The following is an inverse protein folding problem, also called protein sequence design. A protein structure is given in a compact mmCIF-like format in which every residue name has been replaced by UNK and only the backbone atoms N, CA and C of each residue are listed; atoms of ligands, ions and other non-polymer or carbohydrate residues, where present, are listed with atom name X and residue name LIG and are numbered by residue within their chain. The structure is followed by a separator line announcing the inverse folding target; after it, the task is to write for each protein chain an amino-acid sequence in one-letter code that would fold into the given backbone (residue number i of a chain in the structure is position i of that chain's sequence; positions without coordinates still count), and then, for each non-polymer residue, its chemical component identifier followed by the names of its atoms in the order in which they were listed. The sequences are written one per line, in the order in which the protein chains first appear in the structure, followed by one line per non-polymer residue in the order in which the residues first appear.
data_IF_041006623767
#
_entry.id   IF_041006623767
#
_cell.length_a   1.000
_cell.length_b   1.000
_cell.length_c   1.000
_cell.angle_alpha   90.00
_cell.angle_beta   90.00
_cell.angle_gamma   90.00
#
_symmetry.space_group_name_H-M   'P 1'
#
loop_
_entity.id
_entity.type
_entity.pdbx_description
1 polymer ?
#
# COMPACT_ATOMS: atom_id res chain seq x y z
N UNK A 1 13.38 12.88 2.99
CA UNK A 1 12.52 12.79 3.92
C UNK A 1 11.11 12.28 2.63
N UNK A 2 10.57 11.35 3.04
CA UNK A 2 9.61 10.72 2.35
C UNK A 2 8.12 11.15 2.62
N UNK A 3 7.72 12.18 1.83
CA UNK A 3 6.15 12.07 2.23
C UNK A 3 5.24 10.77 1.59
N UNK A 4 4.13 10.99 1.90
CA UNK A 4 3.27 10.01 1.21
C UNK A 4 2.82 9.77 -0.26
N UNK A 5 3.20 11.36 -0.83
CA UNK A 5 2.83 11.32 -2.25
C UNK A 5 4.10 10.68 -3.14
N UNK A 6 5.34 11.18 -2.42
CA UNK A 6 6.38 10.69 -2.94
C UNK A 6 6.81 9.01 -2.83
N UNK A 7 6.19 8.55 -1.52
CA UNK A 7 6.11 6.77 -0.99
C UNK A 7 5.40 6.30 -2.48
N UNK A 8 3.97 7.07 -2.71
CA UNK A 8 3.05 6.46 -4.21
C UNK A 8 3.78 6.29 -5.21
N UNK A 9 4.24 7.77 -5.64
CA UNK A 9 5.03 7.64 -6.92
C UNK A 9 6.78 7.05 -6.92
N UNK A 10 6.91 6.61 -5.75
CA UNK A 10 8.17 5.59 -5.54
C UNK A 10 7.43 4.11 -6.40
N UNK A 11 6.08 3.37 -5.49
CA UNK A 11 5.65 2.71 -5.78
C UNK A 11 5.01 2.37 -6.90
N UNK A 12 4.49 3.21 -7.77
CA UNK A 12 4.86 3.55 -9.50
C UNK A 12 5.83 3.69 -9.89
N UNK A 13 6.92 3.31 -9.85
CA UNK A 13 8.02 2.95 -10.72
C UNK A 13 8.33 1.97 -11.09
N UNK A 14 8.92 1.48 -12.03
CA UNK A 14 9.33 0.07 -12.33
C UNK A 14 11.00 0.25 -12.52
N UNK A 15 11.65 -0.66 -12.33
CA UNK A 15 13.10 -1.22 -12.34
C UNK A 15 13.49 -1.72 -13.75
N UNK A 16 12.24 -2.24 -14.26
CA UNK A 16 12.55 -2.85 -15.54
C UNK A 16 12.25 -2.12 -16.61
N UNK A 17 10.64 -1.17 -16.34
CA UNK A 17 10.50 -0.45 -17.09
C UNK A 17 10.31 0.81 -17.32
N UNK A 18 10.52 1.95 -18.52
CA UNK A 18 10.05 3.25 -18.59
C UNK A 18 8.51 3.67 -18.62
N UNK A 19 8.22 4.01 -17.57
CA UNK A 19 7.02 4.91 -17.30
C UNK A 19 6.57 6.12 -17.81
N UNK A 20 5.89 6.71 -18.77
CA UNK A 20 5.94 8.16 -19.05
C UNK A 20 5.50 9.16 -17.83
N UNK A 21 5.42 10.75 -17.89
CA UNK A 21 4.90 10.96 -16.80
C UNK A 21 3.42 10.62 -16.55
N UNK A 22 3.02 10.71 -18.32
CA UNK A 22 1.55 11.16 -17.95
C UNK A 22 0.62 9.37 -18.11
N UNK A 23 1.29 8.49 -17.81
CA UNK A 23 1.07 7.05 -16.75
C UNK A 23 1.15 7.37 -15.51
N UNK A 24 2.36 7.66 -15.12
CA UNK A 24 2.81 7.97 -13.45
C UNK A 24 1.24 9.04 -12.95
N UNK A 25 1.64 10.37 -13.90
CA UNK A 25 0.25 10.81 -13.74
C UNK A 25 -0.95 10.44 -13.25
N UNK A 26 -1.38 9.56 -14.09
CA UNK A 26 -2.51 8.39 -14.06
C UNK A 26 -2.78 7.89 -12.97
N UNK A 27 -1.73 7.30 -12.77
CA UNK A 27 -1.59 5.94 -11.64
C UNK A 27 -1.98 6.96 -10.03
N UNK A 28 -1.15 7.81 -9.90
CA UNK A 28 -1.14 9.02 -9.02
C UNK A 28 -2.18 9.96 -8.77
N UNK A 29 -3.38 9.61 -9.71
CA UNK A 29 -4.60 10.81 -9.71
C UNK A 29 -3.95 12.33 -9.51
N UNK A 30 -2.81 13.06 -10.66
CA UNK A 30 -2.23 13.82 -10.64
C UNK A 30 -2.05 14.60 -12.15
N UNK A 31 -1.56 15.75 -12.25
CA UNK A 31 -0.91 16.25 -13.01
C UNK A 31 0.39 16.03 -13.88
N UNK A 32 1.13 15.88 -15.12
CA UNK A 32 2.24 15.30 -15.54
C UNK A 32 3.17 16.54 -14.94
N UNK A 33 3.02 18.16 -14.71
CA UNK A 33 4.04 18.91 -13.80
C UNK A 33 4.65 18.52 -12.71
N UNK A 34 3.05 18.00 -11.75
CA UNK A 34 3.69 17.55 -10.53
C UNK A 34 4.39 16.42 -10.48
N UNK A 35 4.10 15.40 -11.40
CA UNK A 35 4.82 13.99 -11.18
C UNK A 35 6.36 14.42 -11.74
N UNK A 36 6.75 15.87 -12.84
CA UNK A 36 8.27 16.04 -13.46
C UNK A 36 8.72 16.56 -11.51
N UNK A 37 8.36 17.22 -11.43
CA UNK A 37 8.41 18.00 -10.16
C UNK A 37 8.72 16.61 -8.79
N UNK A 38 7.75 16.15 -8.34
CA UNK A 38 7.99 15.06 -7.86
C UNK A 38 9.12 14.00 -7.82
N UNK A 39 9.54 13.66 -9.38
CA UNK A 39 10.49 13.02 -9.45
C UNK A 39 11.91 13.82 -9.08
N UNK A 40 11.83 14.68 -9.58
CA UNK A 40 13.13 15.52 -8.92
C UNK A 40 13.25 15.45 -7.46
N UNK A 41 12.38 15.50 -6.90
CA UNK A 41 12.13 15.49 -5.05
C UNK A 41 12.64 13.76 -5.14
N UNK A 42 11.67 13.00 -5.55
CA UNK A 42 12.39 11.62 -4.99
C UNK A 42 13.88 11.15 -5.33
N UNK A 43 14.24 11.55 -6.68
CA UNK A 43 15.67 11.51 -7.00
C UNK A 43 16.61 11.79 -6.47
N UNK A 44 16.32 13.53 -5.49
CA UNK A 44 17.42 14.03 -4.09
C UNK A 44 17.19 13.17 -3.28
N UNK A 45 16.05 12.46 -2.91
CA UNK A 45 16.07 11.66 -1.81
C UNK A 45 16.66 9.96 -1.97
N UNK A 46 16.60 9.89 -2.97
CA UNK A 46 17.50 8.34 -3.51
C UNK A 46 18.57 8.14 -3.50
N UNK A 47 19.43 9.33 -3.98
CA UNK A 47 20.75 9.43 -4.48
C UNK A 47 21.76 9.03 -3.40
N UNK A 48 21.31 9.62 -2.22
CA UNK A 48 22.17 9.12 -0.87
C UNK A 48 22.25 7.76 -0.62
N UNK A 49 21.10 6.99 -1.30
CA UNK A 49 20.73 5.89 -0.51
C UNK A 49 20.53 3.96 -1.62
N UNK A 50 21.56 4.80 -2.50
CA UNK A 50 21.96 3.64 -3.44
C UNK A 50 21.13 3.65 -4.40
N UNK A 51 20.02 4.23 -5.09
CA UNK A 51 18.86 4.51 -5.86
C UNK A 51 18.94 6.01 -6.39
N UNK A 52 18.54 5.43 -7.83
CA UNK A 52 18.17 7.17 -8.75
C UNK A 52 17.18 6.75 -10.05
N UNK A 53 16.56 8.17 -10.51
CA UNK A 53 15.13 7.83 -11.40
C UNK A 53 16.28 8.09 -12.78
N UNK A 54 16.27 7.02 -13.44
CA UNK A 54 16.84 7.52 -14.73
C UNK A 54 15.85 7.99 -15.74
N UNK A 55 16.42 9.60 -16.22
CA UNK A 55 15.35 9.22 -17.28
C UNK A 55 15.46 9.30 -19.12
N UNK A 56 14.78 8.62 -19.80
CA UNK A 56 14.97 8.47 -20.56
C UNK A 56 14.24 9.47 -21.81
N UNK A 57 14.73 10.59 -22.93
CA UNK A 57 13.81 10.69 -23.98
C UNK A 57 12.86 9.82 -24.39
N UNK A 58 11.14 10.50 -24.69
CA UNK A 58 10.04 9.73 -25.16
C UNK A 58 9.82 8.82 -24.69
N UNK A 59 10.49 8.10 -23.56
CA UNK A 59 10.55 6.84 -23.03
C UNK A 59 9.79 6.86 -21.55
N UNK A 60 10.25 7.77 -20.55
CA UNK A 60 9.82 8.81 -19.39
C UNK A 60 10.95 7.91 -18.59
N UNK A 61 10.64 7.64 -17.10
CA UNK A 61 11.07 7.33 -16.30
C UNK A 61 11.31 6.11 -15.70
N UNK A 62 12.69 5.44 -15.25
CA UNK A 62 13.44 4.25 -14.91
C UNK A 62 13.38 4.70 -12.85
N UNK A 63 13.12 3.56 -12.17
CA UNK A 63 14.33 3.37 -10.86
C UNK A 63 15.64 2.44 -11.27
N UNK A 64 16.22 3.00 -11.09
CA UNK A 64 17.45 2.43 -11.42
C UNK A 64 18.42 2.33 -9.77
N UNK A 65 18.23 0.69 -9.57
CA UNK A 65 18.86 0.40 -7.78
C UNK A 65 20.05 0.23 -7.87
N UNK A 66 21.23 1.17 -7.22
CA UNK A 66 22.82 0.94 -7.75
C UNK A 66 23.50 -0.15 -6.66
N UNK A 67 23.18 0.24 -5.34
CA UNK A 67 23.59 -0.37 -4.27
C UNK A 67 22.23 -0.80 -3.42
N UNK A 68 21.65 -1.91 -3.63
CA UNK A 68 20.64 -2.63 -3.29
C UNK A 68 20.44 -2.78 -1.74
N UNK A 69 21.54 -3.37 -0.90
CA UNK A 69 21.76 -3.34 0.30
C UNK A 69 21.03 -2.03 0.99
N UNK A 70 22.26 -0.96 0.58
CA UNK A 70 21.81 0.46 0.82
C UNK A 70 20.48 0.87 0.39
N UNK A 71 20.04 0.64 -0.36
CA UNK A 71 18.49 1.26 -0.42
C UNK A 71 17.61 0.60 -0.02
N UNK A 72 17.89 -0.93 0.14
CA UNK A 72 16.72 -1.86 1.34
C UNK A 72 16.68 -1.49 2.46
N UNK A 73 17.96 -1.05 3.31
CA UNK A 73 17.80 -0.54 4.52
C UNK A 73 17.20 0.39 4.89
N UNK A 74 17.57 1.54 3.88
CA UNK A 74 16.53 2.83 3.77
C UNK A 74 15.32 2.65 3.80
N UNK A 75 14.61 1.54 2.48
CA UNK A 75 13.11 2.04 2.56
C UNK A 75 12.77 1.10 3.77
N UNK A 76 13.82 -0.31 4.47
CA UNK A 76 12.91 -0.29 5.76
C UNK A 76 12.94 1.05 7.27
N UNK A 77 14.13 1.72 7.51
CA UNK A 77 14.07 2.69 8.21
C UNK A 77 12.69 3.44 7.56
N UNK A 78 12.77 3.91 6.38
CA UNK A 78 11.73 5.05 6.16
C UNK A 78 10.21 4.61 6.51
N UNK A 79 9.89 2.86 6.60
CA UNK A 79 8.94 2.08 6.53
C UNK A 79 8.73 2.66 8.02
N UNK A 80 9.60 1.68 8.49
CA UNK A 80 9.45 2.11 10.50
C UNK A 80 9.12 3.55 11.09
N UNK A 81 9.73 4.86 10.25
CA UNK A 81 9.22 5.88 10.71
C UNK A 81 7.90 6.35 10.04
N UNK A 82 7.68 5.69 8.91
CA UNK A 82 6.27 6.29 8.37
C UNK A 82 5.23 5.29 9.32
N UNK A 83 5.47 4.30 9.72
CA UNK A 83 4.35 3.81 10.85
C UNK A 83 4.11 4.57 12.29
N UNK A 84 5.47 5.36 12.69
CA UNK A 84 5.62 6.18 13.90
C UNK A 84 5.08 7.64 13.53
N UNK A 85 5.20 8.29 12.44
CA UNK A 85 4.43 9.24 12.41
C UNK A 85 2.72 9.70 12.42
N UNK A 86 2.32 10.53 13.09
CA UNK A 86 0.96 10.40 12.93
C UNK A 86 0.63 11.30 11.86
N UNK A 87 -0.51 10.78 10.90
CA UNK A 87 -0.87 10.51 9.57
C UNK A 87 -1.17 12.18 9.63
N UNK A 88 -0.54 12.76 8.98
CA UNK A 88 -1.04 14.23 8.19
C UNK A 88 -2.01 14.90 7.41
N UNK A 89 -2.16 13.76 6.38
CA UNK A 89 -2.87 14.17 5.51
C UNK A 89 -4.28 13.35 5.09
N UNK A 90 -5.01 13.43 4.87
CA UNK A 90 -6.46 12.53 4.43
C UNK A 90 -6.31 11.92 4.26
N UNK A 91 -4.93 11.02 3.04
CA UNK A 91 -4.95 9.63 2.88
C UNK A 91 -4.47 8.89 3.66
N UNK A 92 -3.31 9.62 4.49
CA UNK A 92 -2.62 9.09 5.21
C UNK A 92 -3.72 8.47 6.73
N UNK A 93 -4.55 9.37 7.07
CA UNK A 93 -5.41 9.24 8.08
C UNK A 93 -6.29 8.28 7.43
N UNK A 94 -6.77 8.09 6.10
CA UNK A 94 -7.68 7.26 5.98
C UNK A 94 -7.36 5.86 5.60
N UNK A 95 -6.00 5.64 5.20
CA UNK A 95 -5.12 3.99 5.33
C UNK A 95 -4.99 3.74 6.32
N UNK A 96 -4.83 4.95 7.72
CA UNK A 96 -4.71 4.41 8.93
C UNK A 96 -5.88 3.78 9.85
N UNK A 97 -6.99 4.62 9.65
CA UNK A 97 -8.41 4.32 9.43
C UNK A 97 -8.56 2.77 9.44
N UNK A 98 -8.27 3.01 8.03
CA UNK A 98 -8.97 1.37 7.30
C UNK A 98 -7.91 0.34 7.86
N UNK A 99 -6.81 0.11 7.87
CA UNK A 99 -5.45 -0.69 8.54
C UNK A 99 -5.94 -0.64 9.82
N UNK A 100 -6.78 0.07 10.88
CA UNK A 100 -7.07 -0.36 12.18
C UNK A 100 -8.25 -0.74 12.21
N UNK A 101 -8.95 -0.79 11.42
CA UNK A 101 -10.48 -1.22 11.31
C UNK A 101 -10.55 -2.19 11.09
N UNK A 102 -9.37 -2.91 9.61
CA UNK A 102 -9.90 -4.69 9.12
C UNK A 102 -8.71 -5.30 10.09
N UNK A 103 -7.91 -4.95 10.93
CA UNK A 103 -6.93 -5.77 11.85
C UNK A 103 -7.67 -5.82 13.19
N UNK A 104 -9.11 -5.44 13.55
CA UNK A 104 -9.71 -5.21 14.77
C UNK A 104 -10.95 -5.73 15.16
N UNK A 105 -11.18 -6.51 15.58
CA UNK A 105 -12.79 -7.13 15.77
C UNK A 105 -12.86 -6.22 16.94
N UNK A 106 -12.37 -5.22 17.36
CA UNK A 106 -13.13 -4.35 18.66
C UNK A 106 -14.08 -3.17 18.23
N UNK A 107 -14.49 -2.21 19.10
CA UNK A 107 -15.16 -0.84 18.91
C UNK A 107 -14.44 0.31 19.02
N UNK A 108 -13.90 1.16 17.83
CA UNK A 108 -12.94 2.08 18.59
C UNK A 108 -13.80 3.47 18.35
N UNK A 109 -13.71 4.46 19.02
CA UNK A 109 -14.59 5.59 20.06
C UNK A 109 -13.67 6.47 18.98
N UNK A 110 -14.65 7.31 18.65
CA UNK A 110 -14.40 7.95 17.35
C UNK A 110 -13.69 9.27 18.20
N UNK A 111 -13.78 9.61 19.70
CA UNK A 111 -13.01 10.69 20.35
C UNK A 111 -11.58 10.12 20.61
N UNK A 112 -11.32 8.94 20.99
CA UNK A 112 -10.11 8.69 20.88
C UNK A 112 -9.30 8.49 19.52
N UNK A 113 -9.69 8.00 18.43
CA UNK A 113 -8.98 7.69 17.10
C UNK A 113 -8.84 9.53 16.30
N UNK A 114 -9.64 10.31 17.05
CA UNK A 114 -9.26 11.90 17.45
C UNK A 114 -8.70 12.24 17.61
N UNK A 115 -8.47 11.87 18.97
CA UNK A 115 -7.49 12.24 19.91
C UNK A 115 -5.66 11.94 19.05
N UNK A 116 -6.05 10.66 18.47
CA UNK A 116 -4.16 10.06 18.35
C UNK A 116 -3.81 10.64 16.06
N UNK A 117 -4.67 10.96 16.06
CA UNK A 117 -4.87 11.62 14.59
C UNK A 117 -4.62 13.09 15.01
N UNK A 118 -4.74 13.37 16.02
CA UNK A 118 -4.77 15.03 15.99
C UNK A 118 -5.69 15.70 15.47
N UNK A 119 -7.08 15.21 14.79
CA UNK A 119 -8.05 15.71 14.34
C UNK A 119 -9.15 16.01 15.45
N UNK A 120 -10.38 17.58 14.13
CA UNK A 120 -11.58 17.42 15.11
C UNK A 120 -12.40 15.79 14.88
N UNK A 121 -13.43 15.76 15.52
CA UNK A 121 -14.49 14.38 15.48
C UNK A 121 -15.30 14.60 14.61
N UNK A 122 -15.49 15.75 13.97
CA UNK A 122 -16.29 16.35 12.68
C UNK A 122 -15.65 15.89 11.75
N UNK A 123 -13.75 16.33 11.61
CA UNK A 123 -13.29 16.10 10.74
C UNK A 123 -13.06 14.30 10.07
N UNK A 124 -12.91 13.71 11.31
CA UNK A 124 -12.99 12.30 11.60
C UNK A 124 -13.97 11.40 10.67
N UNK A 125 -15.71 12.34 11.44
CA UNK A 125 -16.24 11.97 10.88
C UNK A 125 -16.82 11.91 9.24
N UNK A 126 -16.27 12.95 8.86
CA UNK A 126 -16.24 13.13 7.15
C UNK A 126 -15.34 12.35 6.29
N UNK A 127 -14.08 12.12 6.90
CA UNK A 127 -13.39 11.26 6.83
C UNK A 127 -13.78 9.44 6.37
N UNK A 128 -14.35 9.65 7.33
CA UNK A 128 -15.16 8.27 7.93
C UNK A 128 -16.05 7.44 6.53
N UNK A 129 -16.64 8.75 6.19
CA UNK A 129 -17.41 8.42 4.89
C UNK A 129 -16.95 7.85 3.87
N UNK A 130 -15.65 8.14 3.88
CA UNK A 130 -14.74 7.41 2.04
C UNK A 130 -14.29 6.00 2.74
N UNK A 131 -13.75 5.79 4.33
CA UNK A 131 -13.76 4.18 4.87
C UNK A 131 -15.09 3.50 4.67
N UNK A 132 -16.41 4.21 4.91
CA UNK A 132 -17.58 3.45 4.39
C UNK A 132 -17.65 2.89 3.10
N UNK A 133 -17.85 4.02 2.56
CA UNK A 133 -17.59 3.71 1.31
C UNK A 133 -16.54 2.61 0.45
N UNK A 134 -15.40 2.75 0.56
CA UNK A 134 -14.56 1.46 -0.08
C UNK A 134 -15.15 0.21 0.80
N UNK A 135 -15.12 0.28 2.27
CA UNK A 135 -15.64 -1.33 3.01
C UNK A 135 -17.33 -1.91 2.11
N UNK A 136 -17.87 -1.14 1.33
CA UNK A 136 -19.05 -1.39 1.22
C UNK A 136 -18.93 -2.17 -0.56
N UNK A 137 -18.01 -2.01 -0.96
CA UNK A 137 -17.06 -2.49 -2.43
C UNK A 137 -16.59 -4.12 -2.05
N UNK A 138 -16.41 -4.11 -0.49
CA UNK A 138 -16.01 -5.53 -0.03
C UNK A 138 -16.98 -5.92 0.69
N UNK A 139 -18.23 -5.92 0.55
CA UNK A 139 -19.35 -6.05 0.95
C UNK A 139 -18.99 -6.17 3.02
N UNK A 140 -18.26 -5.20 3.46
CA UNK A 140 -17.90 -5.60 4.17
C UNK A 140 -18.81 -3.81 5.23
N UNK A 141 -19.24 -3.85 6.08
CA UNK A 141 -20.12 -3.08 7.23
C UNK A 141 -19.09 -2.17 8.09
N UNK A 142 -18.98 -0.61 8.01
CA UNK A 142 -19.14 0.05 9.49
C UNK A 142 -20.05 -0.32 10.41
N UNK A 143 -20.13 -1.22 11.54
CA UNK A 143 -21.07 -0.95 12.50
C UNK A 143 -20.49 0.03 13.50
N UNK A 144 -21.79 0.56 13.82
CA UNK A 144 -22.04 1.75 15.04
C UNK A 144 -22.49 1.22 15.77
N UNK A 145 -22.16 1.52 17.32
CA UNK A 145 -22.64 1.05 18.54
C UNK A 145 -22.99 2.20 19.38
N UNK A 146 -23.69 3.24 19.68
CA UNK A 146 -23.40 3.95 20.24
C UNK A 146 -22.59 3.43 21.95
N UNK A 147 -21.98 4.90 22.56
CA UNK A 147 -20.62 4.69 23.42
C UNK A 147 -20.11 3.80 23.32
N UNK A 148 -19.68 3.00 22.43
CA UNK A 148 -18.84 1.94 21.72
C UNK A 148 -17.71 2.45 20.97
N UNK A 149 -18.53 2.84 19.75
CA UNK A 149 -17.72 3.72 18.84
C UNK A 149 -18.27 2.71 17.21
N UNK A 150 -16.92 2.25 16.34
CA UNK A 150 -17.48 1.93 15.32
C UNK A 150 -16.57 0.73 15.21
N UNK A 151 -17.05 -0.15 14.33
CA UNK A 151 -16.39 -1.76 13.83
C UNK A 151 -16.41 -1.98 12.32
N UNK A 152 -15.41 -2.50 11.58
CA UNK A 152 -16.07 -3.21 10.64
C UNK A 152 -16.41 -5.01 11.10
N UNK A 153 -17.63 -4.63 10.37
CA UNK A 153 -18.24 -6.43 10.11
C UNK A 153 -18.49 -6.94 8.83
N UNK A 154 -17.94 -7.90 8.28
CA UNK A 154 -17.90 -9.12 7.93
C UNK A 154 -17.16 -9.77 7.63
N UNK A 155 -17.30 -10.57 6.14
CA UNK A 155 -16.41 -12.19 5.82
C UNK A 155 -14.85 -11.90 6.65
N UNK A 156 -14.09 -12.79 7.24
CA UNK A 156 -12.90 -12.64 7.07
C UNK A 156 -11.68 -12.62 5.79
N UNK A 157 -12.34 -13.44 4.42
CA UNK A 157 -11.75 -13.10 3.48
C UNK A 157 -12.30 -12.30 2.43
N UNK A 158 -13.38 -11.24 2.80
CA UNK A 158 -13.14 -9.68 2.32
C UNK A 158 -12.34 -8.83 2.56
N UNK A 159 -12.55 -8.95 4.50
CA UNK A 159 -11.14 -7.93 5.07
C UNK A 159 -10.02 -7.99 4.50
N UNK A 160 -9.50 -9.24 4.52
CA UNK A 160 -8.34 -9.23 4.00
C UNK A 160 -8.06 -8.97 2.53
N UNK A 161 -8.55 -9.26 1.93
CA UNK A 161 -8.92 -8.74 0.14
C UNK A 161 -9.37 -7.50 0.34
N UNK A 162 -9.69 -6.74 1.06
CA UNK A 162 -9.93 -4.88 0.94
C UNK A 162 -8.62 -4.24 1.88
N UNK A 163 -7.47 -5.12 2.91
CA UNK A 163 -6.69 -5.10 2.97
C UNK A 163 -5.74 -5.09 2.12
N UNK A 164 -5.36 -5.93 1.11
CA UNK A 164 -4.42 -6.58 0.00
C UNK A 164 -4.52 -5.19 -0.42
N UNK A 165 -5.90 -4.27 -1.35
CA UNK A 165 -5.84 -3.75 -2.60
C UNK A 165 -5.77 -2.16 -2.00
N UNK A 166 -5.99 -2.02 -0.90
CA UNK A 166 -5.79 -0.83 -0.33
C UNK A 166 -4.20 -0.65 0.56
N UNK A 167 -3.94 -1.53 1.45
CA UNK A 167 -2.67 -1.50 2.42
C UNK A 167 -1.36 -2.13 2.06
N UNK A 168 -1.64 -3.41 1.26
CA UNK A 168 -0.21 -3.90 0.55
C UNK A 168 -0.01 -3.93 -0.61
N UNK A 169 -0.66 -3.67 -1.54
CA UNK A 169 -0.33 -3.66 -2.89
C UNK A 169 -0.11 -2.46 -3.66
N UNK A 170 -0.50 -1.09 -3.11
CA UNK A 170 0.27 -0.02 -3.40
C UNK A 170 2.06 -0.01 -3.17
N UNK A 171 2.34 -0.61 -2.23
CA UNK A 171 3.83 -0.84 -1.71
C UNK A 171 4.64 -2.21 -2.15
N UNK A 172 3.74 -2.55 -3.29
CA UNK A 172 4.13 -4.39 -3.13
C UNK A 172 5.12 -4.38 -4.34
N UNK A 173 5.21 -3.45 -5.58
CA UNK A 173 5.90 -2.78 -6.07
C UNK A 173 7.20 -1.90 -5.67
N UNK A 174 7.07 -1.80 -4.80
CA UNK A 174 8.52 -0.86 -4.06
C UNK A 174 9.71 -2.24 -3.20
N UNK A 175 8.51 -3.51 -2.77
CA UNK A 175 9.42 -4.22 -1.90
C UNK A 175 10.32 -5.45 -2.73
N UNK A 176 11.65 -5.23 -2.78
CA UNK A 176 12.18 -6.58 -3.01
C UNK A 176 11.51 -7.86 -3.68
N UNK A 177 12.12 -7.77 -5.39
CA UNK A 177 12.18 -8.56 -6.36
C UNK A 177 13.14 -10.39 -5.65
N UNK A 178 14.11 -9.98 -5.02
CA UNK A 178 14.97 -10.92 -5.30
C UNK A 178 15.08 -11.75 -3.69
N UNK A 179 14.71 -10.97 -2.61
CA UNK A 179 14.78 -11.10 -1.18
C UNK A 179 13.91 -12.11 -0.48
N UNK A 180 13.94 -11.98 1.22
CA UNK A 180 13.49 -13.01 1.62
C UNK A 180 11.49 -13.08 1.34
N UNK A 181 11.16 -12.49 0.65
CA UNK A 181 9.38 -11.97 0.66
C UNK A 181 9.20 -12.48 -0.56
N UNK A 182 10.62 -12.81 -1.59
CA UNK A 182 10.34 -13.03 -3.26
C UNK A 182 10.15 -14.81 -2.53
N UNK A 183 11.01 -15.45 -2.07
CA UNK A 183 11.43 -16.43 -1.76
C UNK A 183 10.56 -17.64 -0.61
N UNK A 184 9.89 -16.67 0.06
CA UNK A 184 8.31 -17.21 0.64
C UNK A 184 7.38 -17.18 -0.16
N UNK A 185 7.22 -16.19 -0.98
CA UNK A 185 6.12 -16.14 -1.92
C UNK A 185 6.67 -17.23 -3.33
N UNK A 186 7.35 -17.55 -3.42
CA UNK A 186 7.95 -18.94 -4.31
C UNK A 186 7.80 -20.10 -3.63
N UNK A 187 8.03 -20.47 -2.36
CA UNK A 187 7.60 -21.50 -1.54
C UNK A 187 6.04 -21.32 -1.34
N UNK A 188 5.48 -20.60 -1.03
CA UNK A 188 3.46 -20.85 -0.95
C UNK A 188 3.60 -21.19 -2.17
N UNK A 189 3.91 -20.54 -3.39
CA UNK A 189 3.47 -21.42 -4.60
C UNK A 189 3.59 -22.45 -4.72
N UNK A 190 5.04 -23.13 -4.56
CA UNK A 190 5.27 -24.72 -4.77
C UNK A 190 4.24 -25.68 -3.72
N UNK A 191 4.24 -24.97 -2.21
CA UNK A 191 3.20 -25.73 -1.23
C UNK A 191 2.06 -25.86 -2.38
N UNK A 192 1.01 -24.76 -2.47
CA UNK A 192 -0.07 -24.57 -3.08
C UNK A 192 -0.01 -25.41 -4.62
N UNK A 193 0.67 -25.39 -5.41
CA UNK A 193 0.77 -26.18 -6.23
C UNK A 193 0.87 -27.81 -6.13
N UNK A 194 1.93 -28.47 -5.45
CA UNK A 194 2.13 -29.43 -4.84
C UNK A 194 0.29 -29.80 -4.47
N UNK A 195 -0.13 -29.32 -3.33
CA UNK A 195 -1.47 -29.51 -2.67
C UNK A 195 -2.72 -29.13 -3.64
N UNK A 196 -2.55 -28.84 -5.09
CA UNK A 196 -3.61 -28.97 -6.09
C UNK A 196 -3.34 -29.52 -7.00
N UNK A 197 -2.21 -30.44 -7.13
CA UNK A 197 -1.54 -31.51 -7.65
C UNK A 197 -2.35 -32.83 -6.99
N UNK A 198 -1.91 -32.55 -6.02
CA UNK A 198 -2.75 -34.15 -4.73
C UNK A 198 -4.21 -34.55 -4.97
N UNK A 199 -4.82 -33.36 -5.36
CA UNK A 199 -6.29 -32.85 -4.74
C UNK A 199 -7.27 -32.49 -6.18
N UNK A 200 -6.38 -32.68 -7.29
CA UNK A 200 -6.71 -32.61 -8.41
C UNK A 200 -7.84 -31.72 -8.48
N UNK A 201 -7.22 -30.36 -7.74
CA UNK A 201 -7.90 -29.03 -7.88
C UNK A 201 -6.87 -28.36 -9.16
N UNK A 202 -8.01 -27.55 -10.00
CA UNK A 202 -7.53 -26.62 -11.16
C UNK A 202 -8.05 -25.30 -10.48
N UNK A 203 -6.90 -24.59 -10.87
CA UNK A 203 -7.24 -22.62 -10.54
C UNK A 203 -6.83 -21.93 -12.03
N UNK A 204 -7.55 -20.92 -12.27
CA UNK A 204 -7.02 -20.42 -13.60
C UNK A 204 -5.60 -19.16 -12.92
N UNK A 205 -4.86 -19.22 -13.76
CA UNK A 205 -3.22 -18.63 -13.07
C UNK A 205 -3.78 -17.36 -12.24
N UNK A 206 -4.62 -16.22 -12.72
CA UNK A 206 -5.03 -15.61 -11.92
C UNK A 206 -5.61 -15.52 -10.38
N UNK A 207 -6.53 -17.09 -10.40
CA UNK A 207 -6.89 -17.25 -8.93
C UNK A 207 -5.77 -17.92 -8.24
N UNK A 208 -4.64 -18.26 -8.90
CA UNK A 208 -3.80 -19.10 -8.39
C UNK A 208 -2.70 -17.88 -7.68
N UNK A 209 -2.13 -17.25 -8.69
CA UNK A 209 -1.72 -15.62 -7.81
C UNK A 209 -2.36 -14.99 -6.97
N UNK A 210 -3.74 -14.85 -6.77
CA UNK A 210 -4.13 -14.08 -6.06
C UNK A 210 -4.02 -14.75 -4.44
N UNK A 211 -4.37 -16.52 -4.70
CA UNK A 211 -4.80 -17.50 -3.48
C UNK A 211 -3.15 -17.25 -3.09
N UNK A 212 -1.83 -17.47 -3.49
CA UNK A 212 -0.45 -17.27 -3.04
C UNK A 212 -0.13 -15.85 -2.34
N UNK A 213 -0.22 -14.50 -2.85
CA UNK A 213 -0.71 -13.56 -2.55
C UNK A 213 -1.32 -13.29 -1.40
N UNK A 214 -2.80 -13.49 -0.72
CA UNK A 214 -3.15 -14.19 0.02
C UNK A 214 -2.78 -15.08 1.74
N UNK A 215 -1.96 -15.56 0.98
CA UNK A 215 -0.97 -16.50 1.87
C UNK A 215 -0.03 -15.98 2.49
N UNK A 216 0.81 -14.89 1.66
CA UNK A 216 1.78 -14.14 1.99
C UNK A 216 0.97 -13.05 3.00
#
# INVERSE_FOLDING_TARGET
MLDSKLVDLLASLSETEYLTSKSLAAQNKTSDRTIQTRIQDLRKELEPHGATIESRPRHGYRLVVQDREQYKTWLQTEQARMRQSIPNSVEERFRYMLARFLQSEEYWKLEDLSEELCVSTKTLSTELKQVEFVLGHYDLVLQRKPHYGVRVHGHEFDKRKCCMDYLVQPYYGALDQEGTQAKLTALIGEVLLDVMLRHRVKFSEAAFQNIVFYLY
#
